data_IF_599506254041
#
_entry.id   IF_599506254041
#
_cell.length_a   1.000
_cell.length_b   1.000
_cell.length_c   1.000
_cell.angle_alpha   90.00
_cell.angle_beta   90.00
_cell.angle_gamma   90.00
#
_symmetry.space_group_name_H-M   'P 1'
#
loop_
_entity.id
_entity.type
_entity.pdbx_description
1 polymer ?
#
# COMPACT_ATOMS: atom_id res chain seq x y z
N UNK A 1 -9.00 -20.67 -22.18
CA UNK A 1 -9.68 -21.22 -22.75
C UNK A 1 -7.82 -21.72 -24.05
N UNK A 2 -6.85 -22.50 -24.36
CA UNK A 2 -6.06 -22.50 -24.83
C UNK A 2 -6.39 -22.18 -26.61
N UNK A 3 -5.44 -21.77 -27.07
CA UNK A 3 -4.63 -22.12 -28.26
C UNK A 3 -4.08 -21.05 -29.45
N UNK A 4 -2.37 -21.33 -28.92
CA UNK A 4 -1.86 -20.64 -30.17
C UNK A 4 -0.66 -21.62 -31.11
N UNK A 5 -0.62 -21.63 -32.18
CA UNK A 5 0.23 -21.91 -33.13
C UNK A 5 -0.36 -22.29 -35.02
N UNK A 6 -0.31 -21.35 -35.65
CA UNK A 6 0.74 -21.44 -36.53
C UNK A 6 0.37 -20.21 -37.81
N UNK A 7 1.31 -19.44 -37.96
CA UNK A 7 1.22 -18.43 -38.74
C UNK A 7 2.50 -18.32 -39.44
N UNK A 8 3.35 -18.43 -40.69
CA UNK A 8 4.16 -18.37 -41.11
C UNK A 8 4.55 -16.93 -41.49
N UNK A 9 5.33 -16.34 -41.49
CA UNK A 9 6.22 -15.36 -42.00
C UNK A 9 5.70 -13.75 -42.82
N UNK A 10 5.75 -13.26 -42.46
CA UNK A 10 6.13 -12.03 -42.93
C UNK A 10 7.43 -10.75 -42.20
N UNK A 11 8.94 -10.63 -42.49
CA UNK A 11 9.15 -10.15 -42.05
C UNK A 11 9.06 -8.74 -42.46
N UNK A 12 8.21 -8.10 -42.09
CA UNK A 12 7.98 -6.68 -42.72
C UNK A 12 7.19 -5.54 -41.28
N UNK A 13 6.64 -6.06 -40.65
CA UNK A 13 5.32 -5.56 -40.07
C UNK A 13 6.06 -5.01 -38.81
N UNK A 14 6.68 -4.05 -38.15
CA UNK A 14 7.04 -3.13 -37.32
C UNK A 14 5.08 -2.14 -37.00
N UNK A 15 4.32 -3.32 -36.87
CA UNK A 15 2.94 -3.20 -35.91
C UNK A 15 3.17 -3.36 -34.29
N UNK A 16 3.69 -3.32 -33.30
CA UNK A 16 4.16 -2.69 -32.16
C UNK A 16 2.78 -2.05 -32.28
N UNK A 17 1.55 -3.04 -31.32
CA UNK A 17 0.18 -2.79 -31.05
C UNK A 17 0.70 -1.78 -29.89
N UNK A 18 0.14 -0.64 -30.07
CA UNK A 18 0.41 0.26 -29.03
C UNK A 18 -0.32 -0.08 -27.72
N UNK A 19 0.00 -0.82 -26.78
CA UNK A 19 -0.76 -0.77 -25.67
C UNK A 19 -0.29 0.93 -25.39
N UNK A 20 -0.93 0.80 -25.72
CA UNK A 20 -1.75 2.82 -24.83
C UNK A 20 -1.73 2.24 -23.09
N UNK A 21 -0.95 1.44 -22.95
CA UNK A 21 -0.77 1.94 -21.58
C UNK A 21 -1.07 3.39 -21.10
N UNK A 22 -2.29 4.14 -20.68
CA UNK A 22 -2.61 5.04 -19.91
C UNK A 22 -1.16 5.14 -19.04
N UNK A 23 -0.67 6.20 -18.71
CA UNK A 23 0.51 6.87 -18.18
C UNK A 23 -0.30 7.11 -16.17
N UNK A 24 -1.21 5.89 -16.21
CA UNK A 24 -1.70 5.70 -15.04
C UNK A 24 -0.55 5.45 -14.22
N UNK A 25 0.38 6.31 -13.48
CA UNK A 25 1.40 5.94 -12.53
C UNK A 25 0.66 4.82 -11.94
N UNK A 26 1.82 3.11 -11.45
CA UNK A 26 1.57 2.00 -10.99
C UNK A 26 1.66 2.40 -9.47
N UNK A 27 0.56 1.89 -9.00
CA UNK A 27 0.54 2.11 -7.19
C UNK A 27 1.54 1.38 -6.36
N UNK A 28 1.97 2.50 -5.77
CA UNK A 28 3.45 1.76 -5.00
C UNK A 28 2.62 0.82 -3.76
N UNK A 29 3.59 -0.78 -3.92
CA UNK A 29 2.93 -1.44 -2.19
C UNK A 29 4.02 -1.49 -1.42
N UNK A 30 3.53 -2.12 -0.51
CA UNK A 30 3.87 -2.13 0.81
C UNK A 30 3.87 -3.46 1.03
N UNK A 31 4.55 -4.07 2.00
CA UNK A 31 4.47 -5.99 2.38
C UNK A 31 5.00 -5.82 3.98
N UNK A 32 4.15 -6.91 4.74
CA UNK A 32 4.46 -7.46 5.70
C UNK A 32 5.31 -9.03 5.44
N UNK A 33 5.48 -9.58 6.43
CA UNK A 33 5.78 -11.32 6.39
C UNK A 33 4.93 -11.88 5.58
N UNK A 34 3.26 -11.74 5.93
CA UNK A 34 2.92 -12.16 4.80
C UNK A 34 0.82 -11.96 4.21
N UNK A 35 0.99 -9.88 4.41
CA UNK A 35 0.27 -9.04 3.98
C UNK A 35 1.08 -7.95 2.90
N UNK A 36 0.11 -7.30 2.32
CA UNK A 36 0.42 -6.33 1.21
C UNK A 36 -1.07 -5.06 1.48
N UNK A 37 -0.28 -3.63 1.06
CA UNK A 37 -1.04 -3.18 0.80
C UNK A 37 -0.55 -2.02 -0.39
N UNK A 38 -1.45 -1.24 -0.95
CA UNK A 38 -1.15 -0.72 -2.33
C UNK A 38 -1.40 0.82 -2.25
N UNK A 39 -0.83 1.74 -2.02
CA UNK A 39 -0.94 3.25 -1.99
C UNK A 39 -1.20 3.62 -3.25
N UNK A 40 -2.66 3.90 -4.11
CA UNK A 40 -2.88 4.72 -5.24
C UNK A 40 -2.92 6.15 -5.00
N UNK A 41 -2.48 6.89 -6.36
CA UNK A 41 -2.01 7.97 -6.88
C UNK A 41 -3.34 8.82 -6.07
N UNK A 42 -4.76 8.39 -5.84
CA UNK A 42 -5.50 9.30 -5.34
C UNK A 42 -5.62 9.42 -3.89
N UNK A 43 -4.81 8.89 -3.39
CA UNK A 43 -4.44 8.69 -1.44
C UNK A 43 -5.13 7.22 -1.11
N UNK A 44 -5.60 6.60 -1.67
CA UNK A 44 -6.51 5.73 -1.44
C UNK A 44 -5.69 4.56 -1.12
N UNK A 45 -6.10 3.81 0.22
CA UNK A 45 -5.45 2.07 0.12
C UNK A 45 -6.09 0.53 -0.05
N UNK A 46 -5.32 -0.15 -0.75
CA UNK A 46 -6.02 -1.42 -1.22
C UNK A 46 -5.09 -2.16 0.00
N UNK A 47 -5.37 -3.35 0.98
CA UNK A 47 -5.16 -4.38 1.27
C UNK A 47 -5.16 -6.10 0.75
N UNK A 48 -4.85 -6.41 1.48
CA UNK A 48 -4.71 -8.09 0.80
C UNK A 48 -4.01 -8.58 1.41
N UNK A 49 -4.17 -10.15 1.65
CA UNK A 49 -3.25 -10.87 2.21
C UNK A 49 -3.66 -11.68 3.66
N UNK A 50 -2.75 -11.91 4.56
CA UNK A 50 -2.97 -12.34 5.97
C UNK A 50 -3.73 -11.23 6.67
N UNK A 51 -4.60 -11.53 7.16
CA UNK A 51 -5.42 -10.66 7.80
C UNK A 51 -5.02 -10.15 9.17
N UNK A 52 -4.41 -11.27 9.72
CA UNK A 52 -4.02 -10.98 11.29
C UNK A 52 -2.46 -9.69 11.29
N UNK A 53 -2.04 -10.18 9.79
CA UNK A 53 -0.29 -8.91 9.52
C UNK A 53 -1.07 -8.06 9.00
N UNK A 54 -2.25 -7.21 8.81
CA UNK A 54 -2.67 -6.09 8.28
C UNK A 54 -3.24 -6.23 6.64
N UNK A 55 -3.78 -7.60 6.27
CA UNK A 55 -4.42 -7.95 4.70
C UNK A 55 -5.56 -7.46 5.77
N UNK A 56 -6.57 -7.23 6.33
CA UNK A 56 -7.68 -6.59 6.64
C UNK A 56 -7.54 -5.17 7.11
N UNK A 57 -7.92 -4.04 6.38
CA UNK A 57 -7.92 -3.26 6.68
C UNK A 57 -9.66 -2.37 7.10
N UNK A 58 -10.39 -3.44 7.23
CA UNK A 58 -11.75 -2.78 6.97
C UNK A 58 -12.38 -2.16 7.95
N UNK A 59 -11.64 -2.49 9.20
CA UNK A 59 -11.69 -1.16 10.47
C UNK A 59 -11.33 0.31 10.50
N UNK A 60 -10.15 0.25 9.80
CA UNK A 60 -9.69 2.06 9.30
C UNK A 60 -10.00 2.01 7.93
N UNK A 61 -10.86 1.39 7.16
CA UNK A 61 -10.73 2.00 5.31
C UNK A 61 -11.26 3.12 5.56
N UNK A 62 -12.64 3.83 6.83
CA UNK A 62 -12.72 5.42 6.53
C UNK A 62 -11.72 6.20 6.56
N UNK A 63 -10.64 5.60 7.17
CA UNK A 63 -9.68 6.53 7.55
C UNK A 63 -8.73 6.86 6.44
N UNK A 64 -8.25 5.23 5.75
CA UNK A 64 -7.33 5.72 4.18
C UNK A 64 -7.51 6.09 3.42
N UNK A 65 -8.06 7.88 3.59
CA UNK A 65 -8.00 8.63 2.72
C UNK A 65 -6.80 9.67 2.85
N UNK A 66 -7.03 10.13 1.32
CA UNK A 66 -5.61 11.07 1.56
C UNK A 66 -4.47 10.88 2.30
N UNK A 67 -4.03 9.57 2.03
CA UNK A 67 -2.56 8.80 2.51
C UNK A 67 -1.80 9.02 1.12
N UNK A 68 -0.50 9.81 2.32
CA UNK A 68 0.71 10.30 1.19
C UNK A 68 1.75 8.66 1.29
N UNK A 69 2.07 8.33 2.47
CA UNK A 69 2.68 7.49 2.72
C UNK A 69 2.63 6.39 3.27
N UNK A 70 3.25 5.04 2.89
CA UNK A 70 2.78 3.74 4.11
C UNK A 70 3.85 3.25 4.45
N UNK A 71 4.22 2.95 6.26
CA UNK A 71 5.32 2.41 6.52
C UNK A 71 4.73 0.80 6.92
N UNK A 72 6.11 -0.02 7.06
CA UNK A 72 5.46 -1.01 7.48
C UNK A 72 6.59 -1.88 8.46
N UNK A 73 5.91 -2.52 9.49
CA UNK A 73 6.66 -3.96 10.44
C UNK A 73 6.70 -5.38 9.41
N UNK A 74 6.75 -6.05 10.36
CA UNK A 74 7.13 -7.83 10.20
C UNK A 74 5.03 -7.82 10.37
N UNK A 75 4.36 -7.51 10.55
CA UNK A 75 3.19 -7.70 11.24
C UNK A 75 1.66 -6.60 11.07
N UNK A 76 2.27 -5.00 10.84
CA UNK A 76 1.39 -4.39 11.02
C UNK A 76 1.86 -3.02 9.61
N UNK A 77 0.83 -2.09 9.49
CA UNK A 77 0.90 -0.74 8.54
C UNK A 77 1.05 0.71 9.76
N UNK A 78 1.67 1.45 8.96
CA UNK A 78 1.23 2.72 9.17
C UNK A 78 1.15 3.36 7.89
N UNK A 79 -0.09 4.25 8.15
CA UNK A 79 -0.36 5.45 6.40
C UNK A 79 -0.23 7.02 7.29
N UNK A 80 0.76 7.83 7.05
CA UNK A 80 1.02 9.12 7.34
C UNK A 80 0.07 9.91 6.14
N UNK A 81 -1.02 10.89 6.40
CA UNK A 81 -1.94 11.14 5.70
C UNK A 81 -1.14 12.50 5.58
N UNK A 82 -1.65 13.33 4.19
CA UNK A 82 -1.76 14.62 4.23
C UNK A 82 -1.77 15.63 5.58
N UNK A 83 -2.53 15.24 6.16
CA UNK A 83 -2.60 16.40 6.85
C UNK A 83 -1.91 15.88 8.13
N UNK A 84 -0.87 15.16 8.31
CA UNK A 84 -0.09 15.04 9.15
C UNK A 84 -0.81 13.74 10.49
N UNK A 85 -1.97 13.67 9.93
CA UNK A 85 -2.11 12.07 10.85
C UNK A 85 -1.95 11.19 9.95
N UNK A 86 -2.01 10.19 11.13
CA UNK A 86 -1.54 8.43 11.35
C UNK A 86 -2.15 7.90 11.54
N UNK A 87 -2.66 6.84 10.55
CA UNK A 87 -3.45 5.74 10.79
C UNK A 87 -2.91 4.12 10.89
N UNK A 88 -2.88 3.44 11.70
CA UNK A 88 -2.34 2.35 12.01
C UNK A 88 -2.94 0.76 11.85
N UNK A 89 -2.66 -0.47 11.31
CA UNK A 89 -3.37 -1.45 11.35
C UNK A 89 -2.40 -2.51 11.16
N UNK A 90 -3.38 -3.86 11.77
CA UNK A 90 -2.77 -5.29 11.19
C UNK A 90 -2.39 -5.22 12.99
N UNK A 91 -1.40 -6.39 13.19
CA UNK A 91 -0.80 -6.90 14.83
C UNK A 91 -0.44 -5.64 15.55
N UNK A 92 -1.24 -6.07 16.78
CA UNK A 92 -1.19 -5.10 17.96
C UNK A 92 -0.15 -4.83 18.82
N UNK A 93 0.83 -6.11 18.11
CA UNK A 93 2.50 -5.71 18.73
C UNK A 93 3.10 -4.99 18.01
N UNK A 94 2.75 -4.21 17.21
CA UNK A 94 3.26 -2.59 16.25
C UNK A 94 2.62 -2.16 15.96
N UNK A 95 1.05 -2.89 15.83
CA UNK A 95 0.17 -1.56 15.00
C UNK A 95 -0.93 -0.63 15.99
N UNK A 96 -1.08 -0.64 16.93
CA UNK A 96 -1.91 -0.23 17.83
C UNK A 96 -1.78 0.84 18.47
N UNK A 97 -1.87 2.26 17.60
CA UNK A 97 -1.75 3.51 18.20
C UNK A 97 -2.70 4.04 18.46
N UNK A 98 -3.53 3.45 19.06
CA UNK A 98 -5.08 3.63 19.58
C UNK A 98 -4.88 4.74 20.70
N UNK A 99 -3.69 4.69 21.59
CA UNK A 99 -3.35 5.09 23.00
C UNK A 99 -3.06 6.70 22.55
N UNK A 100 -2.32 6.78 21.21
CA UNK A 100 -1.44 7.62 20.97
C UNK A 100 -2.53 8.68 19.64
N UNK A 101 -3.16 7.91 19.19
CA UNK A 101 -4.36 8.67 18.04
C UNK A 101 -4.48 10.05 17.98
N UNK A 102 -4.65 10.50 19.43
CA UNK A 102 -4.77 11.84 18.99
C UNK A 102 -3.89 12.90 19.07
N UNK A 103 -2.77 12.56 19.51
CA UNK A 103 -1.09 13.25 19.59
C UNK A 103 -0.22 13.03 18.40
N UNK A 104 -0.99 12.23 17.57
CA UNK A 104 -0.15 11.91 16.04
C UNK A 104 -0.67 12.62 15.09
N UNK A 105 -0.47 14.13 15.38
CA UNK A 105 -0.75 15.14 14.38
C UNK A 105 0.66 15.98 14.61
N UNK A 106 0.39 16.19 13.50
CA UNK A 106 1.71 17.46 12.37
C UNK A 106 3.16 16.02 12.80
N UNK A 107 2.85 14.83 12.28
CA UNK A 107 4.05 13.90 11.87
C UNK A 107 4.70 13.73 10.72
N UNK A 108 5.77 13.83 10.94
CA UNK A 108 6.94 14.64 9.85
C UNK A 108 7.45 13.28 9.11
N UNK A 109 7.81 12.68 9.95
CA UNK A 109 8.46 11.15 9.44
C UNK A 109 8.01 10.21 10.52
N UNK A 110 7.84 8.96 9.50
CA UNK A 110 7.42 7.78 10.56
C UNK A 110 9.09 6.80 10.19
N UNK A 111 9.37 6.08 11.55
CA UNK A 111 10.38 5.21 11.21
C UNK A 111 9.62 4.09 11.93
N UNK A 112 10.25 3.02 11.29
CA UNK A 112 9.77 1.43 11.55
C UNK A 112 11.02 0.74 11.93
N UNK A 113 10.46 -0.20 12.86
CA UNK A 113 11.31 -1.29 13.50
C UNK A 113 10.67 -2.92 13.39
N UNK A 114 10.99 -3.76 13.41
CA UNK A 114 10.74 -5.07 13.22
C UNK A 114 9.74 -4.78 14.03
N UNK A 115 8.78 -4.64 14.60
CA UNK A 115 7.78 -4.72 15.63
C UNK A 115 7.34 -3.60 16.12
N UNK A 116 7.42 -2.07 15.57
CA UNK A 116 7.70 -0.87 16.43
C UNK A 116 7.45 -0.16 15.45
N UNK A 117 6.59 1.06 15.93
CA UNK A 117 6.33 2.64 14.74
C UNK A 117 7.12 3.46 15.88
N UNK A 118 8.18 4.79 15.45
CA UNK A 118 7.87 5.88 15.72
C UNK A 118 7.40 7.23 15.18
N UNK A 119 6.78 7.99 15.42
CA UNK A 119 6.56 9.25 14.78
C UNK A 119 7.50 10.36 15.73
N UNK A 120 8.09 11.07 14.40
CA UNK A 120 8.60 12.43 14.97
C UNK A 120 7.59 13.54 14.49
N UNK A 121 7.48 14.61 14.99
CA UNK A 121 6.47 15.90 14.70
C UNK A 121 7.96 17.02 14.18
#
# INVERSE_FOLDING_TARGET
>A
MFLAGCGSGDPGDTSTKDISTEDKPAPIIYSTSSAFAALKKDGSVVTWGNDDLGGDSSAVAGELTDVSVIYSTDAAFAALKKDGSVVTWGSSWGGDSSAVAGELTDVSVIYSTDAAFAALK
#
